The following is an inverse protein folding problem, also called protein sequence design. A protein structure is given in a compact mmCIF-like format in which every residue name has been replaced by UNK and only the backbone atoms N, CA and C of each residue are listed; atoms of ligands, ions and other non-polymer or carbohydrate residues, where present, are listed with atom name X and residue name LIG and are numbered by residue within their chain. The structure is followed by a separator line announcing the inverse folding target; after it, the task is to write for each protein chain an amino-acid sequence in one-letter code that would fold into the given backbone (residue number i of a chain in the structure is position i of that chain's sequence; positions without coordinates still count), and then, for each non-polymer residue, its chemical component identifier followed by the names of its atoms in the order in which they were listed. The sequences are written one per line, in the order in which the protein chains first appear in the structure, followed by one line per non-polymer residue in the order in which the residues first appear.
data_IF_797563009029
#
_entry.id   IF_797563009029
#
_cell.length_a   1.000
_cell.length_b   1.000
_cell.length_c   1.000
_cell.angle_alpha   90.00
_cell.angle_beta   90.00
_cell.angle_gamma   90.00
#
_symmetry.space_group_name_H-M   'P 1'
#
loop_
_entity.id
_entity.type
_entity.pdbx_description
1 polymer ?
#
# COMPACT_ATOMS: atom_id res chain seq x y z
N UNK A 1 -19.00 -8.10 -5.06
CA UNK A 1 -17.66 -8.71 -4.69
C UNK A 1 -17.08 -7.44 -4.17
N UNK A 2 -16.65 -6.87 -2.95
CA UNK A 2 -15.80 -6.13 -2.55
C UNK A 2 -14.15 -5.99 -3.45
N UNK A 3 -14.10 -4.91 -4.02
CA UNK A 3 -12.31 -4.67 -4.21
C UNK A 3 -11.66 -4.41 -3.59
N UNK A 4 -10.98 -4.92 -3.03
CA UNK A 4 -9.86 -4.46 -1.42
C UNK A 4 -8.66 -4.50 -2.28
N UNK A 5 -7.38 -3.29 -2.02
CA UNK A 5 -6.21 -3.16 -2.16
C UNK A 5 -5.25 -3.65 -1.29
N UNK A 6 -4.22 -4.93 -1.40
CA UNK A 6 -3.45 -4.32 -0.34
C UNK A 6 -2.11 -4.27 -0.72
N UNK A 7 -1.51 -2.70 -0.68
CA UNK A 7 -0.40 -2.67 -0.76
C UNK A 7 0.84 -2.82 0.35
N UNK A 8 1.91 -3.78 -0.51
CA UNK A 8 2.68 -4.10 0.76
C UNK A 8 4.13 -3.02 0.56
N UNK A 9 4.07 -2.19 1.75
CA UNK A 9 5.57 -1.32 1.83
C UNK A 9 6.65 -2.05 2.67
N UNK A 10 6.51 -3.00 2.94
CA UNK A 10 7.39 -3.78 4.08
C UNK A 10 8.77 -3.56 4.10
N UNK A 11 9.22 -2.89 2.84
CA UNK A 11 11.18 -2.68 3.25
C UNK A 11 11.70 -2.05 4.40
N UNK A 12 12.60 -2.55 4.92
CA UNK A 12 12.96 -2.22 6.19
C UNK A 12 14.33 -0.64 6.00
N UNK A 13 14.50 -0.74 4.34
CA UNK A 13 15.23 0.02 4.11
C UNK A 13 17.02 -0.35 4.67
N UNK A 14 17.13 -1.39 5.43
CA UNK A 14 18.27 -1.57 5.49
C UNK A 14 19.56 -1.88 4.69
N UNK A 15 19.06 -1.95 3.34
CA UNK A 15 20.02 -1.88 2.39
C UNK A 15 20.19 -0.80 1.36
N UNK A 16 19.46 0.40 2.05
CA UNK A 16 19.45 2.21 1.22
C UNK A 16 20.06 2.78 2.28
N UNK A 17 21.32 3.27 1.88
CA UNK A 17 21.89 4.49 2.43
C UNK A 17 21.02 5.58 2.71
N UNK A 18 19.98 5.56 2.69
CA UNK A 18 19.15 6.40 3.05
C UNK A 18 18.70 6.58 4.33
N UNK A 19 18.26 7.69 5.25
CA UNK A 19 17.69 7.15 6.14
C UNK A 19 16.32 7.25 6.23
N UNK A 20 15.51 7.75 4.66
CA UNK A 20 14.15 7.27 4.42
C UNK A 20 14.00 6.19 4.01
N UNK A 21 13.03 5.32 4.37
CA UNK A 21 12.40 4.67 3.52
C UNK A 21 11.95 4.99 2.21
N UNK A 22 11.94 3.68 1.43
CA UNK A 22 11.54 3.98 -0.30
C UNK A 22 10.46 4.41 -0.50
N UNK A 23 9.79 4.04 0.10
CA UNK A 23 8.34 4.26 -0.02
C UNK A 23 8.12 5.43 0.28
N UNK A 24 8.70 6.09 1.04
CA UNK A 24 8.53 8.01 1.98
C UNK A 24 8.70 8.60 0.90
N UNK A 25 10.10 8.52 -0.15
CA UNK A 25 10.61 9.38 -0.94
C UNK A 25 9.93 10.01 -1.78
N UNK A 26 9.88 10.74 -2.30
CA UNK A 26 9.38 11.89 -3.08
C UNK A 26 9.27 11.41 -4.37
N UNK A 27 8.57 11.45 -5.26
CA UNK A 27 8.04 11.71 -6.44
C UNK A 27 7.35 12.34 -7.10
N UNK A 28 7.26 13.41 -8.24
CA UNK A 28 6.85 14.89 -8.20
C UNK A 28 6.47 15.35 -7.45
N UNK A 29 7.72 15.45 -6.78
CA UNK A 29 7.30 16.53 -5.27
C UNK A 29 6.21 15.89 -4.63
N UNK A 30 5.79 14.44 -4.41
CA UNK A 30 4.64 14.04 -3.20
C UNK A 30 5.21 12.22 -3.15
N UNK A 31 4.85 11.48 -2.18
CA UNK A 31 5.54 11.11 -1.03
C UNK A 31 4.85 9.22 -1.91
N UNK A 32 5.81 8.65 -2.39
CA UNK A 32 5.65 7.39 -3.47
C UNK A 32 4.49 6.57 -2.73
N UNK A 33 3.97 6.52 -1.85
CA UNK A 33 3.46 5.43 -0.86
C UNK A 33 1.93 6.02 -1.29
N UNK A 34 1.97 7.31 -0.91
CA UNK A 34 0.90 8.36 -1.40
C UNK A 34 0.54 8.05 -2.78
N UNK A 35 1.43 8.08 -3.40
CA UNK A 35 0.87 7.83 -4.96
C UNK A 35 -0.03 6.62 -5.64
N UNK A 36 0.71 5.93 -4.95
CA UNK A 36 0.21 4.26 -5.03
C UNK A 36 -0.67 4.01 -4.29
N UNK A 37 -1.43 4.62 -2.99
CA UNK A 37 -3.15 4.62 -2.11
C UNK A 37 -3.85 5.66 -3.30
N UNK A 38 -3.69 6.13 -3.91
CA UNK A 38 -3.97 6.95 -4.51
C UNK A 38 -4.86 5.97 -6.20
N UNK A 39 -3.58 5.65 -6.45
CA UNK A 39 -4.37 4.59 -7.46
C UNK A 39 -5.10 3.69 -7.40
N UNK A 40 -5.57 3.42 -5.64
CA UNK A 40 -6.72 2.77 -5.48
C UNK A 40 -7.90 3.10 -5.08
N UNK A 41 -8.03 4.52 -5.25
CA UNK A 41 -9.03 5.25 -4.51
C UNK A 41 -10.42 4.59 -4.65
N UNK A 42 -10.54 4.02 -6.13
CA UNK A 42 -11.94 4.05 -6.73
C UNK A 42 -12.24 2.39 -5.48
N UNK A 43 -11.05 1.64 -5.27
CA UNK A 43 -11.87 0.31 -4.13
C UNK A 43 -12.33 0.76 -2.93
N UNK A 44 -13.00 -0.36 -2.29
CA UNK A 44 -13.60 -0.46 -1.12
C UNK A 44 -13.09 -0.23 -0.03
N UNK A 45 -11.74 -0.87 0.10
CA UNK A 45 -10.99 -0.84 1.47
C UNK A 45 -9.56 -0.70 0.44
N UNK A 46 -9.12 -0.29 1.42
CA UNK A 46 -7.51 -0.17 1.04
C UNK A 46 -6.52 -0.77 1.97
N UNK A 47 -5.44 -1.46 2.49
CA UNK A 47 -4.42 -2.35 3.39
C UNK A 47 -3.72 -1.75 3.29
N UNK A 48 -2.65 -1.10 4.05
CA UNK A 48 -1.58 -0.61 3.74
C UNK A 48 -0.79 -1.40 4.83
N UNK A 49 0.62 -2.20 4.18
CA UNK A 49 1.13 -3.07 5.28
C UNK A 49 2.50 -2.24 5.47
N UNK A 50 2.76 -1.53 6.74
CA UNK A 50 4.09 -1.40 6.83
C UNK A 50 4.91 -1.92 8.30
N UNK A 51 6.36 -1.40 8.17
CA UNK A 51 6.93 -2.00 9.52
C UNK A 51 6.49 -1.08 10.39
N UNK A 52 6.20 -1.75 11.58
CA UNK A 52 5.45 -1.19 12.99
C UNK A 52 6.02 0.12 13.34
N UNK A 53 7.66 -0.05 13.06
CA UNK A 53 8.73 1.17 13.69
C UNK A 53 8.14 2.14 12.49
N UNK A 54 7.85 2.29 11.63
CA UNK A 54 7.77 3.47 10.37
C UNK A 54 5.87 4.23 10.43
N UNK A 55 5.36 3.44 11.84
CA UNK A 55 3.76 3.66 11.91
C UNK A 55 3.66 5.54 11.95
N UNK A 56 4.68 5.92 13.20
CA UNK A 56 4.98 7.10 13.29
C UNK A 56 5.35 8.43 12.39
N UNK A 57 6.20 7.65 11.69
CA UNK A 57 6.60 8.16 10.57
C UNK A 57 5.69 8.28 9.63
N UNK A 58 4.87 7.67 9.17
CA UNK A 58 3.65 7.64 7.95
C UNK A 58 2.57 8.86 8.50
N UNK A 59 2.00 8.07 9.55
CA UNK A 59 0.92 9.17 10.21
C UNK A 59 1.67 10.66 10.33
N UNK A 60 2.55 10.85 10.81
CA UNK A 60 3.22 12.09 10.35
C UNK A 60 3.23 12.83 9.11
N UNK A 61 3.41 12.09 7.99
CA UNK A 61 3.70 12.47 6.61
C UNK A 61 2.60 12.60 6.25
N UNK A 62 1.24 11.90 6.54
CA UNK A 62 0.03 12.23 6.56
C UNK A 62 -0.67 13.48 6.93
N UNK A 63 -0.17 13.52 7.84
CA UNK A 63 -1.21 14.89 8.46
C UNK A 63 0.09 16.39 7.70
N UNK A 64 1.23 16.45 7.64
CA UNK A 64 1.81 17.03 7.28
C UNK A 64 1.96 17.79 5.30
N UNK A 65 1.15 16.79 4.88
CA UNK A 65 0.61 16.46 3.47
C UNK A 65 -0.78 16.70 3.33
N UNK A 66 -1.66 16.90 4.68
CA UNK A 66 -2.93 17.02 4.52
C UNK A 66 -3.94 15.75 3.54
N UNK A 67 -3.06 14.34 3.93
CA UNK A 67 -3.23 13.40 3.12
C UNK A 67 -4.69 12.43 3.69
N UNK A 68 -5.71 12.61 3.23
CA UNK A 68 -7.22 12.03 4.21
C UNK A 68 -7.18 11.04 3.47
N UNK A 69 -6.86 10.38 2.92
CA UNK A 69 -7.49 9.06 1.99
C UNK A 69 -7.70 7.73 3.03
N UNK A 70 -9.17 7.09 2.88
CA UNK A 70 -9.15 6.21 4.13
C UNK A 70 -8.34 4.92 3.69
N UNK A 71 -7.47 4.52 4.71
CA UNK A 71 -6.50 3.23 4.71
C UNK A 71 -6.64 2.29 5.78
N UNK A 72 -6.19 1.18 6.26
CA UNK A 72 -5.89 1.00 6.96
C UNK A 72 -4.37 0.26 7.25
N UNK A 73 -4.05 0.38 8.24
CA UNK A 73 -2.12 0.35 8.57
C UNK A 73 -2.60 -1.29 9.08
N UNK A 74 -1.83 -1.78 8.64
CA UNK A 74 -0.93 -3.48 9.36
C UNK A 74 0.56 -3.69 9.40
N UNK A 75 0.69 -4.22 10.66
CA UNK A 75 2.30 -4.53 10.73
C UNK A 75 2.97 -5.35 9.93
N UNK A 76 3.86 -5.25 9.23
CA UNK A 76 4.33 -6.09 8.06
C UNK A 76 5.51 -7.01 9.14
N UNK A 77 5.69 -8.07 8.45
CA UNK A 77 6.50 -9.05 8.90
C UNK A 77 8.24 -9.07 8.61
N UNK A 78 8.83 -9.61 8.71
CA UNK A 78 10.37 -9.96 8.52
C UNK A 78 10.34 -10.22 6.61
N UNK A 79 9.49 -11.08 6.30
CA UNK A 79 9.54 -10.79 4.86
C UNK A 79 8.19 -10.48 3.85
N UNK A 80 8.41 -10.41 2.89
CA UNK A 80 7.12 -9.91 2.03
C UNK A 80 5.84 -10.90 2.24
N UNK A 81 6.00 -12.29 2.15
CA UNK A 81 5.14 -13.51 2.27
C UNK A 81 4.60 -13.14 3.34
N UNK A 82 5.42 -12.52 4.75
CA UNK A 82 4.54 -12.76 5.99
C UNK A 82 3.70 -11.45 5.96
N UNK A 83 4.08 -9.89 5.25
CA UNK A 83 3.64 -8.79 5.21
C UNK A 83 2.64 -9.05 4.21
N UNK A 84 2.72 -10.08 3.31
CA UNK A 84 0.98 -10.26 2.58
C UNK A 84 0.14 -11.00 3.37
N UNK A 85 0.37 -11.95 4.23
CA UNK A 85 -0.07 -12.86 4.91
C UNK A 85 -1.04 -11.84 6.40
N UNK A 86 0.00 -10.99 6.75
CA UNK A 86 -0.70 -10.04 7.97
C UNK A 86 -1.83 -9.49 7.58
N UNK A 87 -1.38 -8.33 5.64
CA UNK A 87 -2.53 -7.74 5.75
C UNK A 87 -3.72 -8.81 4.95
N UNK A 88 -3.65 -9.84 4.36
CA UNK A 88 -4.23 -10.74 4.07
C UNK A 88 -5.43 -11.29 5.07
N UNK A 89 -5.14 -11.55 6.77
CA UNK A 89 -5.72 -11.49 7.66
C UNK A 89 -6.91 -10.37 8.41
N UNK A 90 -6.62 -9.40 7.68
CA UNK A 90 -7.56 -8.59 8.02
C UNK A 90 -8.69 -8.43 6.92
N UNK A 91 -8.88 -9.40 6.03
CA UNK A 91 -9.79 -9.60 5.01
C UNK A 91 -10.65 -10.79 5.68
N UNK A 92 -11.96 -10.60 6.07
CA UNK A 92 -12.78 -12.02 6.13
C UNK A 92 -13.40 -11.92 5.58
N UNK A 93 -14.02 -11.43 4.24
CA UNK A 93 -14.87 -11.55 3.53
C UNK A 93 -14.49 -11.75 2.03
N UNK A 94 -15.52 -12.64 1.52
CA UNK A 94 -15.30 -12.63 -0.43
C UNK A 94 -15.05 -11.33 -0.79
N UNK A 95 -13.99 -11.46 -1.49
CA UNK A 95 -12.87 -9.97 -2.16
C UNK A 95 -12.00 -10.61 -3.38
N UNK A 96 -12.34 -9.54 -4.19
CA UNK A 96 -11.35 -9.37 -5.30
C UNK A 96 -10.25 -8.03 -4.57
N UNK A 97 -8.79 -9.14 -4.51
CA UNK A 97 -7.42 -8.47 -3.67
C UNK A 97 -6.78 -8.31 -4.81
N UNK A 98 -6.51 -6.76 -5.24
CA UNK A 98 -5.23 -6.67 -5.39
C UNK A 98 -3.98 -6.16 -5.13
N UNK A 99 -2.79 -6.93 -5.15
CA UNK A 99 -1.62 -7.11 -4.21
C UNK A 99 -1.15 -6.18 -4.99
N UNK A 100 -0.21 -5.08 -4.26
CA UNK A 100 0.54 -4.01 -4.83
C UNK A 100 1.94 -3.48 -3.80
N UNK A 101 2.95 -3.26 -4.63
CA UNK A 101 4.22 -3.26 -4.06
C UNK A 101 3.85 -1.78 -3.77
N UNK A 102 3.68 -1.14 -3.04
CA UNK A 102 4.05 0.68 -1.92
C UNK A 102 5.12 1.30 -2.94
N UNK A 103 6.16 0.88 -3.29
CA UNK A 103 7.22 1.42 -4.41
C UNK A 103 7.22 1.51 -6.03
N UNK A 104 6.02 0.90 -6.36
CA UNK A 104 5.52 0.64 -7.93
C UNK A 104 4.04 1.75 -7.93
N UNK A 105 4.22 3.55 -7.96
CA UNK A 105 2.99 4.27 -7.92
C UNK A 105 2.61 4.31 -9.51
N UNK A 106 3.20 3.90 -10.67
CA UNK A 106 2.94 4.29 -11.68
C UNK A 106 1.86 3.52 -12.69
N UNK A 107 1.07 2.22 -11.89
CA UNK A 107 0.69 0.95 -12.69
C UNK A 107 -0.98 2.28 -12.61
N UNK A 108 -0.99 2.00 -13.84
CA UNK A 108 -2.56 2.57 -14.35
C UNK A 108 -3.92 2.10 -14.00
N UNK A 109 -5.19 3.03 -13.62
CA UNK A 109 -6.50 3.17 -13.14
C UNK A 109 -6.88 1.21 -14.04
N UNK A 110 -6.97 1.87 -15.41
CA UNK A 110 -6.83 1.05 -16.73
C UNK A 110 -6.84 -0.37 -16.45
N UNK A 111 -5.25 -0.36 -15.74
CA UNK A 111 -4.53 -2.27 -15.91
C UNK A 111 -5.28 -2.75 -15.37
N UNK A 112 -5.10 -2.12 -13.64
CA UNK A 112 -6.14 -2.52 -12.53
C UNK A 112 -6.97 -3.03 -13.04
N UNK A 113 -7.98 -2.03 -13.44
CA UNK A 113 -9.09 -2.71 -13.66
C UNK A 113 -9.53 -3.78 -14.76
N UNK A 114 -8.38 -4.03 -15.62
CA UNK A 114 -8.64 -4.96 -16.46
C UNK A 114 -8.09 -6.65 -16.09
N UNK A 115 -6.73 -6.27 -14.97
CA UNK A 115 -6.93 -7.23 -14.07
C UNK A 115 -7.65 -7.97 -13.61
N UNK A 116 -8.72 -7.21 -12.75
CA UNK A 116 -9.55 -7.56 -12.05
C UNK A 116 -10.86 -8.04 -12.51
N UNK A 117 -11.04 -7.57 -13.69
CA UNK A 117 -12.13 -8.24 -14.97
C UNK A 117 -11.38 -9.99 -14.97
N UNK A 118 -10.26 -9.93 -15.80
CA UNK A 118 -9.69 -11.34 -15.88
C UNK A 118 -9.96 -12.18 -14.51
N UNK A 119 -9.48 -11.40 -13.23
CA UNK A 119 -9.87 -12.30 -11.95
C UNK A 119 -11.45 -12.79 -11.99
N UNK A 120 -12.18 -12.03 -12.48
CA UNK A 120 -14.00 -12.65 -11.71
C UNK A 120 -14.39 -13.38 -12.99
N UNK A 121 -13.28 -13.64 -13.85
CA UNK A 121 -13.67 -15.46 -14.34
C UNK A 121 -13.55 -16.53 -13.80
#
# INVERSE_FOLDING_TARGET
MKKIALIVAGGTGKRMKSEIPKQFLLLNNFPVLMHSIKKFSHFEKIIVVLPKTQFNYWDQLCRDWGFNKNHIIVEGGSTRFQSVKNGLAKIDEESIIAIHDGVRPLISKTLIDTLISKTKK
#
